data_IF_322129108928
#
_entry.id   IF_322129108928
#
_cell.length_a   1.000
_cell.length_b   1.000
_cell.length_c   1.000
_cell.angle_alpha   90.00
_cell.angle_beta   90.00
_cell.angle_gamma   90.00
#
_symmetry.space_group_name_H-M   'P 1'
#
loop_
_entity.id
_entity.type
_entity.pdbx_description
1 polymer ?
#
# COMPACT_ATOMS: atom_id res chain seq x y z
N UNK A 1 -52.64 -62.24 -27.78
CA UNK A 1 -52.87 -61.10 -29.20
C UNK A 1 -52.07 -60.21 -28.91
N UNK A 2 -51.49 -59.43 -29.69
CA UNK A 2 -50.80 -58.05 -29.52
C UNK A 2 -50.53 -57.59 -28.01
N UNK A 3 -48.74 -57.13 -28.12
CA UNK A 3 -48.14 -56.31 -27.39
C UNK A 3 -48.15 -54.97 -28.20
N UNK A 4 -48.70 -53.60 -27.12
CA UNK A 4 -47.88 -52.47 -27.31
C UNK A 4 -47.08 -51.91 -26.07
N UNK A 5 -46.19 -51.38 -26.61
CA UNK A 5 -44.60 -50.58 -25.98
C UNK A 5 -45.51 -49.25 -26.14
N UNK A 6 -45.35 -48.70 -25.23
CA UNK A 6 -46.03 -46.98 -25.54
C UNK A 6 -45.01 -46.39 -24.44
N UNK A 7 -44.06 -46.11 -25.37
CA UNK A 7 -42.67 -45.27 -25.28
C UNK A 7 -42.83 -43.95 -25.27
N UNK A 8 -43.71 -42.97 -24.21
CA UNK A 8 -43.95 -41.12 -24.75
C UNK A 8 -42.56 -40.74 -24.19
N UNK A 9 -42.12 -40.13 -25.00
CA UNK A 9 -40.79 -39.32 -24.72
C UNK A 9 -41.14 -37.68 -24.15
N UNK A 10 -40.13 -38.00 -22.82
CA UNK A 10 -40.34 -36.38 -22.41
C UNK A 10 -39.71 -35.60 -23.45
N UNK A 11 -40.16 -34.48 -23.82
CA UNK A 11 -39.59 -33.85 -24.35
C UNK A 11 -39.23 -32.16 -23.42
N UNK A 12 -37.96 -32.44 -22.96
CA UNK A 12 -38.01 -31.06 -21.65
C UNK A 12 -37.20 -30.18 -22.87
N UNK A 13 -38.26 -29.47 -22.48
CA UNK A 13 -37.82 -27.95 -23.11
C UNK A 13 -36.86 -27.27 -22.34
N UNK A 14 -35.45 -27.13 -22.20
CA UNK A 14 -34.81 -26.22 -22.06
C UNK A 14 -34.68 -24.97 -22.24
N UNK A 15 -35.22 -24.05 -20.90
CA UNK A 15 -35.00 -22.77 -21.20
C UNK A 15 -33.80 -22.31 -21.72
N UNK A 16 -33.56 -21.89 -22.74
CA UNK A 16 -32.65 -20.76 -22.89
C UNK A 16 -32.37 -20.26 -21.99
N UNK A 17 -31.15 -20.10 -21.63
CA UNK A 17 -30.66 -18.80 -20.96
C UNK A 17 -30.90 -17.78 -21.48
N UNK A 18 -31.46 -17.03 -21.65
CA UNK A 18 -32.16 -15.65 -21.70
C UNK A 18 -30.98 -14.95 -21.16
N UNK A 19 -30.17 -14.62 -21.67
CA UNK A 19 -28.72 -13.57 -21.08
C UNK A 19 -29.98 -12.61 -20.62
N UNK A 20 -30.15 -11.99 -19.40
CA UNK A 20 -30.85 -11.32 -19.52
C UNK A 20 -29.95 -10.22 -19.47
N UNK A 21 -30.13 -8.97 -20.22
CA UNK A 21 -29.36 -7.84 -20.24
C UNK A 21 -29.57 -7.03 -18.73
N UNK A 22 -28.58 -7.39 -18.47
CA UNK A 22 -28.19 -7.03 -16.40
C UNK A 22 -28.87 -5.89 -16.27
N UNK A 23 -29.92 -5.72 -15.47
CA UNK A 23 -30.87 -5.10 -14.53
C UNK A 23 -29.62 -4.48 -13.50
N UNK A 24 -29.53 -3.50 -14.19
CA UNK A 24 -28.45 -2.55 -13.17
C UNK A 24 -28.75 -2.10 -11.84
N UNK A 25 -28.65 -3.29 -10.97
CA UNK A 25 -29.05 -3.66 -9.26
C UNK A 25 -28.14 -1.88 -8.42
N UNK A 26 -29.10 -0.78 -8.57
CA UNK A 26 -28.75 0.01 -7.97
C UNK A 26 -29.13 -0.30 -6.30
N UNK A 27 -28.09 0.47 -5.42
CA UNK A 27 -28.02 0.15 -3.31
C UNK A 27 -28.28 -0.73 -3.22
N UNK A 28 -27.77 -1.92 -3.73
CA UNK A 28 -27.12 -3.20 -2.92
C UNK A 28 -25.70 -3.00 -2.11
N UNK A 29 -24.58 -1.85 -2.66
CA UNK A 29 -23.57 -1.78 -1.76
C UNK A 29 -22.83 -2.54 -2.51
N UNK A 30 -21.50 -2.76 -2.04
CA UNK A 30 -20.42 -3.60 -1.85
C UNK A 30 -20.25 -4.49 -0.57
N UNK A 31 -20.44 -5.79 -0.26
CA UNK A 31 -19.97 -6.51 0.61
C UNK A 31 -18.84 -7.28 0.30
N UNK A 32 -17.98 -7.35 0.79
CA UNK A 32 -16.40 -8.10 0.41
C UNK A 32 -15.59 -8.79 1.80
N UNK A 33 -15.10 -10.11 2.05
CA UNK A 33 -14.71 -10.76 2.95
C UNK A 33 -12.84 -10.45 2.75
N UNK A 34 -12.20 -9.36 3.45
CA UNK A 34 -11.07 -9.20 3.27
C UNK A 34 -10.13 -9.64 4.04
N UNK A 35 -9.13 -10.69 3.75
CA UNK A 35 -8.14 -11.53 4.27
C UNK A 35 -6.92 -10.97 4.87
N UNK A 36 -7.44 -10.28 5.62
CA UNK A 36 -6.39 -9.31 6.82
C UNK A 36 -7.43 -9.05 8.08
N UNK A 37 -6.36 -8.65 8.81
CA UNK A 37 -6.80 -7.87 10.26
C UNK A 37 -7.30 -6.79 10.14
N UNK A 38 -8.81 -6.54 11.08
CA UNK A 38 -9.19 -5.25 11.38
C UNK A 38 -8.15 -4.14 11.29
N UNK A 39 -7.51 -4.24 12.12
CA UNK A 39 -6.20 -3.26 11.94
C UNK A 39 -5.87 -2.58 11.09
N UNK A 40 -5.62 -3.82 10.00
CA UNK A 40 -4.77 -3.10 8.32
C UNK A 40 -6.01 -2.59 7.82
N UNK A 41 -6.94 -3.25 7.65
CA UNK A 41 -8.31 -3.17 7.41
C UNK A 41 -8.92 -1.45 7.65
N UNK A 42 -8.86 -1.06 8.93
CA UNK A 42 -9.11 0.25 9.47
C UNK A 42 -7.82 1.13 8.83
N UNK A 43 -6.93 0.87 9.09
CA UNK A 43 -6.20 1.71 8.69
C UNK A 43 -5.96 2.05 7.21
N UNK A 44 -6.51 1.67 6.31
CA UNK A 44 -6.37 1.18 4.63
C UNK A 44 -7.78 2.55 4.43
N UNK A 45 -8.68 1.85 5.22
CA UNK A 45 -9.73 2.74 5.08
C UNK A 45 -9.65 4.31 5.67
N UNK A 46 -8.60 4.70 6.76
CA UNK A 46 -8.41 6.01 7.06
C UNK A 46 -7.91 6.37 5.63
N UNK A 47 -7.01 6.03 5.35
CA UNK A 47 -5.98 6.44 4.45
C UNK A 47 -6.89 7.25 3.07
N UNK A 48 -8.14 6.67 2.85
CA UNK A 48 -9.06 6.45 1.41
C UNK A 48 -9.99 7.39 1.79
N UNK A 49 -10.39 7.34 2.91
CA UNK A 49 -11.42 8.87 3.36
C UNK A 49 -10.13 10.00 3.14
N UNK A 50 -9.15 10.11 4.10
CA UNK A 50 -8.57 11.27 3.98
C UNK A 50 -8.12 11.70 2.86
N UNK A 51 -8.41 10.84 1.73
CA UNK A 51 -7.88 11.55 0.56
C UNK A 51 -8.58 12.51 -0.31
N UNK A 52 -9.64 12.75 0.20
CA UNK A 52 -10.79 13.54 -0.18
C UNK A 52 -11.05 13.72 -2.08
N UNK A 53 -11.25 12.44 -1.83
CA UNK A 53 -11.35 12.18 -3.71
C UNK A 53 -12.57 10.67 -3.52
N UNK A 54 -13.93 10.77 -4.07
CA UNK A 54 -14.77 9.69 -4.32
C UNK A 54 -14.26 9.56 -5.48
N UNK A 55 -14.37 8.07 -5.74
CA UNK A 55 -13.91 7.36 -7.35
C UNK A 55 -15.04 6.81 -7.67
N UNK A 56 -15.06 6.88 -8.71
CA UNK A 56 -16.36 5.57 -9.49
C UNK A 56 -17.30 6.79 -9.94
N UNK A 57 -17.59 7.90 -9.91
CA UNK A 57 -18.46 8.84 -9.95
C UNK A 57 -17.51 9.87 -10.52
N UNK A 58 -18.51 10.86 -11.19
CA UNK A 58 -17.68 12.09 -12.04
C UNK A 58 -18.94 12.93 -11.96
N UNK A 59 -18.62 14.58 -11.87
CA UNK A 59 -19.19 15.71 -11.57
C UNK A 59 -19.60 16.27 -13.26
N UNK A 60 -18.46 15.97 -13.86
CA UNK A 60 -17.53 16.75 -15.06
C UNK A 60 -17.78 15.21 -15.60
N UNK A 61 -17.48 16.11 -17.52
CA UNK A 61 -16.80 14.79 -18.31
C UNK A 61 -15.92 14.55 -18.39
N UNK A 62 -14.51 15.43 -18.19
CA UNK A 62 -13.41 15.29 -18.38
C UNK A 62 -12.89 14.97 -17.19
N UNK A 63 -13.60 14.95 -15.73
CA UNK A 63 -13.47 14.25 -14.37
C UNK A 63 -12.97 12.96 -14.49
N UNK A 64 -12.26 12.42 -13.60
CA UNK A 64 -12.32 10.96 -13.33
C UNK A 64 -12.79 10.51 -12.06
N UNK A 65 -12.82 11.45 -11.11
CA UNK A 65 -13.25 11.10 -9.99
C UNK A 65 -13.96 12.49 -9.00
N UNK A 66 -14.81 12.46 -8.19
CA UNK A 66 -15.22 13.87 -7.57
C UNK A 66 -13.88 13.99 -6.41
N UNK A 67 -13.23 15.33 -6.29
CA UNK A 67 -12.71 16.10 -5.54
C UNK A 67 -13.68 16.66 -4.28
N UNK A 68 -12.78 17.23 -3.22
CA UNK A 68 -13.46 17.81 -2.04
C UNK A 68 -14.37 17.20 -1.14
N UNK A 69 -13.77 15.71 -0.73
CA UNK A 69 -14.60 15.51 -0.16
C UNK A 69 -14.09 15.37 1.57
N UNK A 70 -15.12 15.38 2.48
CA UNK A 70 -14.79 15.39 3.72
C UNK A 70 -14.65 13.97 4.65
N UNK A 71 -13.95 13.64 5.93
CA UNK A 71 -13.99 13.11 6.80
C UNK A 71 -15.31 13.10 7.79
N UNK A 72 -16.36 12.51 7.68
CA UNK A 72 -17.25 12.79 8.66
C UNK A 72 -17.71 12.08 9.62
N UNK A 73 -18.54 12.06 10.52
CA UNK A 73 -18.65 10.63 11.78
C UNK A 73 -20.41 10.35 11.28
N UNK A 74 -20.72 11.41 10.62
CA UNK A 74 -22.39 10.86 9.96
C UNK A 74 -22.91 10.91 8.53
N UNK A 75 -23.34 10.87 8.10
CA UNK A 75 -23.87 11.58 6.75
C UNK A 75 -24.93 11.28 6.80
N UNK A 76 -25.72 12.44 6.14
CA UNK A 76 -27.27 12.34 5.53
C UNK A 76 -27.88 11.19 5.00
N UNK A 77 -28.97 10.86 5.24
CA UNK A 77 -29.45 9.42 4.34
C UNK A 77 -29.20 8.43 4.80
N UNK A 78 -28.38 8.02 5.58
CA UNK A 78 -27.55 6.85 6.26
C UNK A 78 -28.41 6.77 7.46
N UNK A 79 -29.39 5.81 7.94
CA UNK A 79 -29.53 5.31 9.51
C UNK A 79 -28.49 5.75 10.57
N UNK A 80 -28.68 5.73 12.08
CA UNK A 80 -27.64 5.62 12.16
C UNK A 80 -27.39 3.74 12.56
N UNK A 81 -25.86 3.51 12.53
CA UNK A 81 -25.43 2.10 12.45
C UNK A 81 -25.86 1.66 13.49
N UNK A 82 -26.34 0.24 13.90
CA UNK A 82 -26.44 -0.33 14.89
C UNK A 82 -26.55 -1.92 15.16
N UNK A 83 -25.25 -2.38 14.46
CA UNK A 83 -24.96 -3.64 13.55
C UNK A 83 -23.10 -3.27 14.27
N UNK A 84 -22.63 -4.64 14.58
CA UNK A 84 -21.16 -4.54 14.71
C UNK A 84 -20.20 -3.91 14.02
N UNK A 85 -19.30 -3.59 13.98
CA UNK A 85 -18.24 -2.70 13.29
C UNK A 85 -17.82 -1.04 13.39
N UNK A 86 -17.01 -0.83 13.39
CA UNK A 86 -16.15 0.62 12.93
C UNK A 86 -16.66 1.38 11.73
N UNK A 87 -17.57 2.60 11.91
CA UNK A 87 -17.94 3.04 10.77
C UNK A 87 -17.51 4.81 10.31
N UNK A 88 -17.01 4.29 9.23
CA UNK A 88 -16.71 5.95 8.65
C UNK A 88 -17.24 6.48 7.74
N UNK A 89 -17.38 7.57 7.37
CA UNK A 89 -18.34 8.36 6.47
C UNK A 89 -17.27 9.26 5.43
N UNK A 90 -17.19 9.34 4.10
CA UNK A 90 -16.72 10.11 3.35
C UNK A 90 -17.57 10.99 2.74
N UNK A 91 -18.01 12.50 2.74
CA UNK A 91 -19.27 13.13 2.15
C UNK A 91 -18.94 14.09 1.37
N UNK A 92 -19.41 14.57 0.30
CA UNK A 92 -19.14 15.64 -0.17
C UNK A 92 -20.39 16.34 -0.61
N UNK A 93 -20.86 17.47 0.22
CA UNK A 93 -21.59 18.03 -0.02
C UNK A 93 -21.58 19.30 -1.54
N UNK A 94 -22.94 19.95 -2.04
CA UNK A 94 -22.85 20.68 -3.12
C UNK A 94 -22.28 19.33 -4.62
N UNK A 95 -22.25 18.31 -4.60
CA UNK A 95 -22.27 18.00 -5.54
C UNK A 95 -23.53 17.69 -6.61
N UNK A 96 -22.68 18.06 -7.91
CA UNK A 96 -23.19 18.92 -9.23
C UNK A 96 -23.67 17.21 -10.31
N UNK A 97 -24.95 16.82 -10.27
CA UNK A 97 -25.12 15.65 -11.01
C UNK A 97 -24.34 14.55 -11.19
N UNK A 98 -23.74 14.26 -9.93
CA UNK A 98 -22.92 13.17 -9.97
C UNK A 98 -23.34 11.75 -10.63
N UNK A 99 -22.18 11.31 -11.51
CA UNK A 99 -22.62 9.66 -12.58
C UNK A 99 -23.04 8.66 -11.68
N UNK A 100 -23.40 8.03 -12.46
CA UNK A 100 -24.08 6.66 -11.34
C UNK A 100 -25.07 6.37 -10.45
N UNK A 101 -25.34 7.63 -10.27
CA UNK A 101 -26.10 7.56 -9.06
C UNK A 101 -27.72 7.43 -9.91
N UNK A 102 -28.89 6.76 -9.73
CA UNK A 102 -30.09 6.67 -10.27
C UNK A 102 -30.59 8.17 -10.26
N UNK A 103 -31.35 9.03 -11.46
CA UNK A 103 -31.83 9.82 -11.82
C UNK A 103 -31.26 11.34 -10.74
N UNK A 104 -30.22 11.02 -10.79
CA UNK A 104 -29.31 12.14 -9.90
C UNK A 104 -28.91 13.80 -10.53
N UNK A 105 -30.10 14.34 -11.63
CA UNK A 105 -29.72 15.38 -12.22
C UNK A 105 -29.96 16.79 -11.59
N UNK A 106 -29.72 16.79 -9.98
CA UNK A 106 -29.56 17.62 -9.33
C UNK A 106 -28.56 18.10 -8.66
N UNK A 107 -28.64 19.16 -7.82
CA UNK A 107 -27.26 19.45 -6.48
C UNK A 107 -27.58 18.73 -5.68
N UNK A 108 -26.65 18.15 -4.72
CA UNK A 108 -27.09 17.71 -3.40
C UNK A 108 -25.91 16.91 -2.55
N UNK A 109 -25.92 16.48 -1.74
CA UNK A 109 -24.63 16.05 -1.21
C UNK A 109 -24.76 14.39 -1.35
N UNK A 110 -23.39 13.82 -2.18
CA UNK A 110 -22.72 13.19 -1.68
C UNK A 110 -21.95 11.92 -0.60
N UNK A 111 -22.42 10.76 -0.26
CA UNK A 111 -22.33 10.10 0.67
C UNK A 111 -22.13 8.59 0.24
N UNK A 112 -20.61 8.60 1.11
CA UNK A 112 -20.05 7.02 1.07
C UNK A 112 -19.74 6.22 2.52
N UNK A 113 -20.33 5.48 2.59
CA UNK A 113 -20.20 4.94 4.18
C UNK A 113 -19.88 3.53 3.57
N UNK A 114 -18.35 3.58 4.89
CA UNK A 114 -17.37 2.08 5.29
C UNK A 114 -17.84 1.42 6.30
N UNK A 115 -18.34 0.67 6.08
CA UNK A 115 -18.14 -0.79 7.61
C UNK A 115 -17.57 -1.37 7.70
N UNK A 116 -16.43 -1.34 8.72
CA UNK A 116 -15.37 -2.50 9.21
C UNK A 116 -15.69 -3.27 9.96
N UNK A 117 -16.00 -4.41 9.75
CA UNK A 117 -16.69 -5.62 10.63
C UNK A 117 -15.59 -6.34 10.72
N UNK A 118 -14.75 -7.03 11.77
CA UNK A 118 -14.00 -7.81 11.89
C UNK A 118 -14.52 -9.53 12.25
N UNK A 119 -13.99 -10.64 11.42
CA UNK A 119 -14.26 -11.55 11.13
C UNK A 119 -12.76 -12.66 11.51
N UNK A 120 -13.03 -12.59 12.77
CA UNK A 120 -11.73 -13.67 13.53
C UNK A 120 -10.64 -12.66 13.61
N UNK A 121 -9.20 -13.36 13.89
CA UNK A 121 -7.83 -12.27 13.72
C UNK A 121 -7.53 -12.30 12.33
N UNK A 122 -7.73 -12.69 11.34
CA UNK A 122 -7.60 -12.37 10.53
C UNK A 122 -7.70 -11.85 8.49
N UNK A 123 -9.46 -12.18 9.22
CA UNK A 123 -10.10 -11.45 8.24
C UNK A 123 -11.67 -10.53 8.30
N UNK A 124 -11.77 -9.73 7.85
CA UNK A 124 -12.52 -8.55 7.98
C UNK A 124 -13.70 -8.55 6.89
N UNK A 125 -14.71 -8.06 7.14
CA UNK A 125 -16.02 -7.47 6.26
C UNK A 125 -15.89 -6.27 6.30
N UNK A 126 -15.81 -5.83 4.67
CA UNK A 126 -15.88 -4.38 4.55
C UNK A 126 -17.45 -4.34 3.78
N UNK A 127 -17.91 -3.32 4.35
CA UNK A 127 -19.44 -3.12 3.70
C UNK A 127 -19.00 -1.77 3.36
N UNK A 128 -19.68 -1.23 2.12
CA UNK A 128 -19.33 0.42 1.21
C UNK A 128 -20.42 0.16 0.57
N UNK A 129 -21.55 1.71 1.29
CA UNK A 129 -22.49 1.82 0.31
C UNK A 129 -22.14 3.39 -0.32
N UNK A 130 -22.74 3.78 -1.25
CA UNK A 130 -22.71 4.80 -1.71
C UNK A 130 -24.16 5.89 -2.14
N UNK A 131 -24.57 7.05 -1.34
CA UNK A 131 -25.71 7.61 -2.06
C UNK A 131 -25.50 8.70 -2.02
N UNK A 132 -26.06 9.28 -3.08
CA UNK A 132 -26.56 11.22 -3.44
C UNK A 132 -27.68 11.32 -2.64
N UNK A 133 -27.78 12.73 -2.35
CA UNK A 133 -28.90 13.14 -1.91
C UNK A 133 -29.05 14.33 -2.55
N UNK A 134 -30.06 15.06 -3.02
CA UNK A 134 -30.32 16.03 -3.40
C UNK A 134 -30.83 17.49 -2.28
N UNK A 135 -30.18 18.26 -2.51
CA UNK A 135 -30.20 19.55 -1.34
C UNK A 135 -31.78 20.07 -1.24
N UNK A 136 -32.56 20.07 -2.36
CA UNK A 136 -33.97 20.51 -2.24
C UNK A 136 -34.50 19.57 -2.06
N UNK A 137 -35.04 18.71 -2.77
CA UNK A 137 -36.33 17.74 -2.18
C UNK A 137 -35.57 16.64 -1.30
N UNK A 138 -34.76 16.17 -0.68
CA UNK A 138 -33.91 15.30 -0.10
C UNK A 138 -34.26 13.97 -0.76
N UNK A 139 -34.12 13.81 -1.95
CA UNK A 139 -34.96 12.23 -2.78
C UNK A 139 -33.19 11.61 -2.24
N UNK A 140 -33.00 10.42 -1.93
CA UNK A 140 -32.17 9.55 -1.95
C UNK A 140 -32.01 8.97 -3.35
N UNK A 141 -31.02 8.81 -3.92
CA UNK A 141 -30.51 8.41 -4.87
C UNK A 141 -29.30 7.28 -4.69
N UNK A 142 -29.47 5.84 -4.58
CA UNK A 142 -28.41 5.34 -4.62
C UNK A 142 -27.27 5.07 -5.98
N UNK A 143 -26.21 3.90 -5.33
CA UNK A 143 -25.11 3.98 -6.59
C UNK A 143 -25.62 2.77 -7.18
N UNK A 144 -25.27 2.99 -7.96
CA UNK A 144 -25.15 1.51 -9.28
C UNK A 144 -23.99 0.34 -8.93
N UNK A 145 -23.47 0.91 -7.80
CA UNK A 145 -22.48 -0.18 -7.44
C UNK A 145 -20.85 0.33 -7.94
N UNK A 146 -20.54 1.47 -8.70
CA UNK A 146 -19.81 1.76 -9.53
C UNK A 146 -18.59 2.55 -8.43
N UNK A 147 -18.93 3.26 -7.61
CA UNK A 147 -18.52 4.05 -6.48
C UNK A 147 -17.93 2.91 -5.62
N UNK A 148 -18.73 2.55 -4.81
CA UNK A 148 -17.93 1.21 -4.06
C UNK A 148 -17.20 0.36 -4.41
N UNK A 149 -17.28 -0.49 -6.05
CA UNK A 149 -16.26 -0.96 -6.45
C UNK A 149 -14.77 -0.22 -6.93
N UNK A 150 -15.14 0.88 -7.00
CA UNK A 150 -13.52 2.09 -7.17
C UNK A 150 -13.04 2.52 -5.55
N UNK A 151 -13.78 2.38 -4.66
CA UNK A 151 -13.63 2.77 -3.23
C UNK A 151 -13.20 1.47 -2.61
N UNK A 152 -13.33 0.26 -3.04
CA UNK A 152 -12.78 -1.02 -2.67
C UNK A 152 -11.50 -1.17 -3.14
N UNK A 153 -11.10 -0.82 -4.47
CA UNK A 153 -9.87 -0.98 -5.22
C UNK A 153 -9.03 -0.64 -4.49
N UNK A 154 -8.94 0.80 -4.33
CA UNK A 154 -8.45 1.94 -3.80
C UNK A 154 -7.86 1.11 -2.21
N UNK A 155 -8.72 1.16 -1.08
CA UNK A 155 -8.67 -0.04 -0.09
C UNK A 155 -7.63 -0.98 -0.28
N UNK A 156 -8.03 -1.91 -1.09
CA UNK A 156 -6.81 -3.15 -1.54
C UNK A 156 -5.84 -2.80 -2.23
N UNK A 157 -5.77 -1.79 -2.73
CA UNK A 157 -4.51 -1.31 -3.22
C UNK A 157 -3.86 -1.03 -2.30
N UNK A 158 -4.10 -0.17 -1.44
CA UNK A 158 -3.17 0.43 0.17
C UNK A 158 -2.80 -0.75 0.84
N UNK A 159 -3.72 -1.59 1.13
CA UNK A 159 -3.44 -3.11 1.67
C UNK A 159 -2.23 -4.10 1.13
N UNK A 160 -2.09 -4.04 -0.13
CA UNK A 160 -1.36 -4.46 -0.85
C UNK A 160 0.03 -4.21 -0.63
N UNK A 161 0.11 -2.43 -0.20
CA UNK A 161 0.95 -1.55 -0.33
C UNK A 161 1.75 -1.66 0.92
N UNK A 162 0.50 -1.69 2.20
CA UNK A 162 1.04 -1.99 3.69
C UNK A 162 1.43 -3.62 3.76
N UNK A 163 1.15 -4.63 2.73
CA UNK A 163 1.60 -5.85 3.26
C UNK A 163 2.94 -5.93 2.85
N UNK A 164 3.04 -5.45 1.04
CA UNK A 164 4.77 -5.34 0.70
C UNK A 164 5.79 -4.66 1.74
N UNK A 165 5.18 -4.02 2.13
CA UNK A 165 5.81 -3.08 3.57
C UNK A 165 6.43 -3.97 4.39
N UNK A 166 5.41 -4.59 5.37
CA UNK A 166 5.56 -5.18 6.08
C UNK A 166 6.74 -6.59 5.45
N UNK A 167 6.64 -6.76 4.87
CA UNK A 167 7.81 -8.59 3.92
C UNK A 167 8.79 -7.67 3.72
N UNK A 168 8.97 -6.04 3.42
CA UNK A 168 10.01 -5.71 3.05
C UNK A 168 11.14 -5.70 4.71
N UNK A 169 10.50 -5.11 5.58
CA UNK A 169 10.64 -4.56 6.97
C UNK A 169 11.26 -6.17 7.52
N UNK A 170 10.70 -7.08 7.49
CA UNK A 170 10.90 -8.82 7.97
C UNK A 170 11.86 -8.93 7.44
N UNK A 171 12.33 -9.22 6.05
CA UNK A 171 13.47 -9.36 5.32
C UNK A 171 14.52 -8.33 5.96
N UNK A 172 14.53 -7.20 5.91
CA UNK A 172 15.83 -6.31 6.13
C UNK A 172 16.40 -6.50 7.43
N UNK A 173 15.16 -7.03 8.61
CA UNK A 173 15.06 -6.74 10.19
C UNK A 173 15.64 -8.67 10.03
N UNK A 174 15.84 -9.46 9.37
CA UNK A 174 16.39 -11.00 8.88
C UNK A 174 17.29 -10.86 8.64
N UNK A 175 18.15 -9.92 7.66
CA UNK A 175 19.36 -9.95 6.78
C UNK A 175 20.20 -9.19 8.34
N UNK A 176 19.91 -8.36 8.84
CA UNK A 176 20.21 -7.62 9.98
C UNK A 176 20.58 -8.78 11.22
N UNK A 177 20.16 -9.14 11.21
CA UNK A 177 19.83 -10.17 12.48
C UNK A 177 21.19 -11.44 12.05
N UNK A 178 21.07 -12.27 10.88
CA UNK A 178 21.62 -13.08 10.39
C UNK A 178 23.32 -12.42 10.06
N UNK A 179 23.31 -11.24 9.88
CA UNK A 179 24.75 -10.68 9.98
C UNK A 179 25.55 -10.09 11.41
N UNK A 180 24.42 -9.93 12.20
CA UNK A 180 24.75 -9.90 13.51
C UNK A 180 25.44 -11.45 13.93
N UNK A 181 24.58 -12.48 13.94
CA UNK A 181 24.83 -13.89 14.15
C UNK A 181 26.21 -14.00 13.60
N UNK A 182 26.46 -13.88 12.32
CA UNK A 182 27.95 -14.19 11.65
C UNK A 182 28.80 -13.09 12.47
N UNK A 183 28.73 -12.22 12.36
CA UNK A 183 30.21 -11.09 13.28
C UNK A 183 30.23 -11.85 14.63
N UNK A 184 28.92 -12.47 15.06
CA UNK A 184 29.42 -12.47 16.75
C UNK A 184 30.01 -14.31 16.80
N UNK A 185 29.69 -15.05 15.73
CA UNK A 185 30.84 -16.00 15.15
C UNK A 185 32.58 -16.19 15.13
N UNK A 186 32.57 -14.96 14.04
CA UNK A 186 34.12 -14.73 14.23
C UNK A 186 34.88 -14.46 15.26
N UNK A 187 33.95 -14.15 16.14
CA UNK A 187 34.91 -14.13 17.94
C UNK A 187 34.94 -14.62 18.81
N UNK A 188 35.12 -16.02 18.36
CA UNK A 188 34.97 -17.25 19.20
C UNK A 188 35.90 -18.32 18.42
N UNK A 189 37.47 -17.36 18.01
CA UNK A 189 38.55 -18.78 17.42
C UNK A 189 38.73 -19.16 18.41
N UNK A 190 38.80 -21.00 18.62
CA UNK A 190 39.49 -21.83 19.38
C UNK A 190 40.68 -21.61 18.97
N UNK A 191 41.66 -21.21 19.81
CA UNK A 191 43.20 -21.68 19.80
C UNK A 191 43.35 -22.99 19.33
N UNK A 192 44.27 -23.20 18.22
CA UNK A 192 44.69 -24.55 17.88
C UNK A 192 46.50 -24.54 18.53
N UNK A 193 46.65 -25.57 18.56
CA UNK A 193 48.32 -25.37 19.73
C UNK A 193 48.75 -25.57 18.41
N UNK A 194 50.23 -24.86 18.52
CA UNK A 194 51.35 -25.41 17.68
C UNK A 194 51.93 -26.69 17.78
N UNK A 195 52.24 -27.32 16.75
CA UNK A 195 53.65 -27.55 16.38
C UNK A 195 53.67 -28.24 14.86
N UNK A 196 54.81 -27.60 14.40
CA UNK A 196 56.02 -28.50 13.83
C UNK A 196 57.37 -27.42 12.75
N UNK A 197 58.38 -27.13 13.74
CA UNK A 197 58.97 -26.79 12.51
C UNK A 197 59.85 -28.30 11.92
N UNK A 198 59.86 -27.74 10.63
CA UNK A 198 61.38 -27.73 9.95
C UNK A 198 61.22 -27.60 8.57
N UNK A 199 61.98 -26.71 8.07
CA UNK A 199 63.45 -26.23 7.26
C UNK A 199 63.10 -27.44 5.60
N UNK A 200 63.39 -26.87 4.65
CA UNK A 200 63.79 -26.02 3.75
C UNK A 200 64.41 -26.25 2.17
N UNK A 201 64.09 -24.83 1.45
CA UNK A 201 64.86 -25.48 0.62
C UNK A 201 64.15 -25.38 -1.31
N UNK A 202 64.39 -24.55 -1.98
CA UNK A 202 64.57 -24.25 -3.33
C UNK A 202 63.20 -23.50 -4.08
N UNK A 203 63.27 -22.04 -4.00
CA UNK A 203 64.46 -21.46 -5.10
C UNK A 203 63.85 -20.94 -6.18
N UNK A 204 63.67 -19.19 -5.93
CA UNK A 204 63.62 -18.32 -7.05
C UNK A 204 64.69 -18.64 -8.22
N UNK A 205 63.41 -18.67 -9.83
CA UNK A 205 64.18 -17.72 -10.95
C UNK A 205 63.06 -17.58 -12.11
N UNK A 206 62.94 -16.39 -12.84
CA UNK A 206 62.41 -16.37 -14.37
C UNK A 206 61.11 -15.29 -13.92
N UNK A 207 60.20 -14.48 -14.03
CA UNK A 207 60.73 -13.32 -15.26
C UNK A 207 60.20 -13.65 -16.08
N UNK A 208 59.36 -12.29 -17.04
CA UNK A 208 58.95 -12.11 -18.08
C UNK A 208 58.55 -12.98 -19.15
N UNK A 209 57.81 -12.66 -19.81
CA UNK A 209 56.62 -11.66 -20.58
C UNK A 209 55.10 -12.28 -20.90
N UNK A 210 54.06 -11.73 -21.03
CA UNK A 210 53.46 -10.47 -22.29
C UNK A 210 52.40 -9.74 -21.81
N UNK A 211 52.81 -8.35 -21.97
CA UNK A 211 51.72 -7.67 -22.14
C UNK A 211 51.24 -7.51 -23.63
N UNK A 212 49.48 -7.90 -23.06
CA UNK A 212 48.75 -7.06 -24.55
C UNK A 212 47.66 -6.41 -23.79
N UNK A 213 46.95 -5.25 -23.58
CA UNK A 213 45.64 -4.51 -22.95
C UNK A 213 45.28 -3.76 -23.85
N UNK A 214 43.63 -4.22 -24.46
CA UNK A 214 43.57 -2.50 -23.75
C UNK A 214 42.04 -2.65 -23.32
N UNK A 215 42.37 -1.94 -22.27
CA UNK A 215 41.64 -0.79 -21.77
C UNK A 215 39.73 -0.76 -22.19
N UNK A 216 39.49 -1.35 -20.77
CA UNK A 216 38.16 -0.45 -20.19
C UNK A 216 38.11 -0.57 -18.53
N UNK A 217 38.11 0.62 -18.48
CA UNK A 217 38.38 0.96 -16.79
C UNK A 217 37.40 0.05 -15.53
N UNK A 218 38.41 -0.66 -15.20
CA UNK A 218 38.11 -1.35 -14.17
C UNK A 218 38.31 -0.49 -12.77
N UNK A 219 36.62 0.36 -12.34
CA UNK A 219 36.49 0.72 -11.75
C UNK A 219 36.59 0.06 -10.49
N UNK A 220 37.73 0.07 -9.33
CA UNK A 220 37.54 -1.00 -8.32
C UNK A 220 36.24 -0.97 -7.43
N UNK A 221 35.57 -1.98 -7.32
CA UNK A 221 34.30 -2.57 -6.64
C UNK A 221 34.55 -1.58 -5.43
N UNK A 222 35.25 -0.95 -4.41
CA UNK A 222 35.66 0.00 -3.37
C UNK A 222 35.22 1.48 -3.79
N UNK A 223 35.67 1.71 -5.02
CA UNK A 223 35.13 2.78 -5.49
C UNK A 223 33.30 3.04 -5.89
N UNK A 224 33.06 2.03 -6.56
CA UNK A 224 31.23 1.73 -7.17
C UNK A 224 30.54 1.64 -5.60
N UNK A 225 31.29 1.28 -4.79
CA UNK A 225 30.61 0.75 -3.68
C UNK A 225 30.56 2.05 -2.50
N UNK A 226 31.60 3.00 -3.09
CA UNK A 226 31.70 4.58 -2.15
C UNK A 226 30.36 5.49 -3.35
N UNK A 227 30.49 5.40 -4.54
CA UNK A 227 29.03 5.84 -5.47
C UNK A 227 28.13 5.64 -4.99
N UNK A 228 27.99 4.33 -4.50
CA UNK A 228 26.64 3.73 -4.30
C UNK A 228 26.25 4.40 -3.02
N UNK A 229 27.12 3.88 -2.08
CA UNK A 229 26.99 4.83 -0.48
C UNK A 229 26.51 6.45 -1.14
N UNK A 230 27.14 7.07 -1.80
CA UNK A 230 27.04 8.55 -2.11
C UNK A 230 25.34 8.52 -2.70
N UNK A 231 24.88 7.99 -3.37
CA UNK A 231 23.62 8.16 -3.62
C UNK A 231 22.68 7.55 -2.88
N UNK A 232 22.93 6.75 -1.59
CA UNK A 232 22.06 6.52 -0.81
C UNK A 232 22.02 7.16 0.77
N UNK A 233 23.10 8.08 0.98
CA UNK A 233 23.28 9.05 1.75
C UNK A 233 22.63 10.12 1.48
N UNK A 234 22.19 11.05 2.66
CA UNK A 234 21.43 12.52 2.30
C UNK A 234 21.39 13.02 3.78
N UNK A 235 21.49 14.38 3.09
CA UNK A 235 21.96 15.43 3.86
C UNK A 235 20.14 16.00 4.36
N UNK A 236 19.71 15.90 5.85
CA UNK A 236 18.94 16.50 6.07
C UNK A 236 19.06 18.70 6.02
N UNK A 237 18.06 18.90 4.90
CA UNK A 237 17.87 20.48 4.52
C UNK A 237 17.90 21.30 5.63
N UNK A 238 18.27 22.63 5.50
CA UNK A 238 18.01 23.72 6.54
C UNK A 238 16.21 23.73 6.54
N UNK A 239 15.61 23.97 7.53
CA UNK A 239 15.79 24.43 9.10
C UNK A 239 16.43 23.12 10.06
N UNK A 240 16.27 22.13 9.29
CA UNK A 240 15.91 20.58 10.15
C UNK A 240 15.08 20.09 9.56
N UNK A 241 14.67 18.65 9.93
CA UNK A 241 13.17 18.25 9.39
C UNK A 241 12.84 17.00 10.82
N UNK A 242 11.48 16.83 11.08
CA UNK A 242 11.05 16.16 12.05
C UNK A 242 11.40 14.56 11.66
N UNK A 243 12.19 13.83 12.18
CA UNK A 243 12.08 11.99 11.99
C UNK A 243 11.17 11.76 12.74
N UNK A 244 10.00 10.70 11.85
CA UNK A 244 8.99 10.58 12.13
C UNK A 244 8.45 8.97 11.96
N UNK A 245 7.64 8.53 13.25
CA UNK A 245 7.77 7.14 13.38
C UNK A 245 6.46 6.20 11.92
N UNK A 246 6.53 7.17 11.25
CA UNK A 246 5.61 6.71 9.88
C UNK A 246 5.49 7.69 8.46
N UNK A 247 6.01 7.06 7.62
CA UNK A 247 5.84 7.90 6.31
C UNK A 247 4.20 8.90 6.10
N UNK A 248 3.86 9.76 6.92
CA UNK A 248 3.14 10.37 6.66
C UNK A 248 2.88 11.48 7.58
N UNK A 249 2.49 12.99 7.00
CA UNK A 249 2.52 14.19 7.66
C UNK A 249 2.03 14.31 8.93
N UNK A 250 0.51 13.59 9.65
CA UNK A 250 0.19 13.47 11.10
C UNK A 250 0.95 12.38 11.96
N UNK A 251 2.01 11.67 11.02
CA UNK A 251 2.85 10.65 12.27
C UNK A 251 3.33 11.09 13.68
N UNK A 252 3.72 10.40 14.52
CA UNK A 252 3.88 11.56 15.61
C UNK A 252 5.46 11.43 15.41
N UNK A 253 6.10 12.59 15.84
CA UNK A 253 7.52 12.56 15.86
C UNK A 253 8.76 12.19 16.69
N UNK A 254 9.55 10.77 15.80
CA UNK A 254 10.19 10.94 17.36
C UNK A 254 11.50 11.54 17.95
N UNK A 255 11.85 12.01 16.50
CA UNK A 255 13.28 12.90 17.31
C UNK A 255 13.07 14.01 15.60
N UNK A 256 13.82 15.74 16.25
CA UNK A 256 13.70 16.51 15.46
C UNK A 256 15.39 16.46 14.70
N UNK A 257 15.57 16.18 13.41
CA UNK A 257 16.80 16.59 12.96
C UNK A 257 17.75 17.52 12.64
N UNK A 258 19.03 17.91 12.97
CA UNK A 258 19.11 18.90 12.82
C UNK A 258 19.50 19.22 11.00
N UNK A 259 19.85 20.58 10.49
CA UNK A 259 20.24 20.53 9.26
C UNK A 259 21.74 20.12 9.37
N UNK A 260 22.22 19.89 8.19
CA UNK A 260 23.11 18.99 7.79
C UNK A 260 23.46 17.61 8.47
N UNK A 261 22.04 17.19 8.96
CA UNK A 261 22.68 15.43 9.51
C UNK A 261 22.30 14.74 7.96
N UNK A 262 23.89 14.06 7.98
CA UNK A 262 23.78 12.46 6.91
C UNK A 262 22.49 11.63 7.58
N UNK A 263 21.81 10.98 6.55
CA UNK A 263 21.09 10.01 6.96
C UNK A 263 21.10 8.63 5.52
N UNK A 264 20.85 7.55 6.19
CA UNK A 264 20.89 6.67 4.55
C UNK A 264 19.33 6.02 4.75
N UNK A 265 19.33 5.96 3.25
CA UNK A 265 17.82 5.81 2.93
C UNK A 265 18.14 4.15 2.62
N UNK A 266 17.27 3.63 3.77
CA UNK A 266 16.93 2.04 3.71
C UNK A 266 15.40 1.90 3.57
N UNK A 267 14.40 2.55 2.61
CA UNK A 267 13.37 2.76 2.24
C UNK A 267 13.02 3.64 1.43
N UNK A 268 12.67 3.68 0.22
CA UNK A 268 12.32 4.41 -1.03
C UNK A 268 10.66 4.50 -1.03
N UNK A 269 10.23 5.42 -0.55
CA UNK A 269 8.56 6.17 -0.95
C UNK A 269 8.79 6.86 -2.11
N UNK A 270 7.47 7.04 -3.06
CA UNK A 270 7.43 8.60 -3.86
C UNK A 270 7.82 9.94 -2.90
N UNK A 271 7.11 9.89 -1.56
CA UNK A 271 6.99 11.01 -0.48
C UNK A 271 7.72 11.13 0.40
N UNK A 272 7.79 10.05 0.88
CA UNK A 272 8.76 9.81 2.10
C UNK A 272 9.92 8.35 2.07
N UNK A 273 11.11 8.76 2.64
CA UNK A 273 12.50 8.05 2.35
C UNK A 273 12.13 7.50 4.33
N UNK A 274 11.97 6.50 4.39
CA UNK A 274 12.57 5.77 5.62
C UNK A 274 13.93 5.90 5.64
N UNK A 275 14.61 6.67 6.50
CA UNK A 275 16.02 7.01 7.08
C UNK A 275 16.86 6.03 8.37
N UNK A 276 17.76 5.95 8.06
CA UNK A 276 18.58 5.55 9.28
C UNK A 276 19.94 6.58 9.61
N UNK A 277 19.71 7.22 10.98
CA UNK A 277 20.97 7.31 10.89
C UNK A 277 22.21 7.20 11.89
N UNK A 278 23.17 7.79 11.53
CA UNK A 278 24.40 7.11 12.20
C UNK A 278 24.28 6.27 13.40
N UNK A 279 23.40 7.35 14.28
CA UNK A 279 23.31 6.85 15.71
C UNK A 279 22.18 5.11 16.04
N UNK A 280 21.38 4.71 15.04
CA UNK A 280 20.64 3.66 14.79
C UNK A 280 19.46 4.04 14.91
N UNK A 281 19.28 5.28 14.88
CA UNK A 281 18.26 5.96 14.51
C UNK A 281 17.10 5.73 13.42
N UNK A 282 15.97 4.83 13.40
CA UNK A 282 15.22 4.57 12.08
C UNK A 282 13.96 5.56 12.30
N UNK A 283 13.33 6.43 11.17
CA UNK A 283 12.32 6.58 11.33
C UNK A 283 12.40 6.99 9.73
N UNK A 284 11.47 8.13 9.25
CA UNK A 284 10.67 8.51 8.07
C UNK A 284 10.74 9.91 7.86
N UNK A 285 11.28 10.75 7.12
CA UNK A 285 11.19 12.00 6.65
C UNK A 285 11.11 12.05 5.24
N UNK A 286 10.36 13.24 4.58
CA UNK A 286 9.88 13.87 3.75
C UNK A 286 11.05 13.88 2.83
N UNK A 287 10.83 13.57 1.50
CA UNK A 287 11.54 13.48 0.82
C UNK A 287 12.18 14.90 0.27
N UNK A 288 11.55 15.82 0.33
CA UNK A 288 11.84 17.41 0.18
C UNK A 288 12.22 18.09 1.25
N UNK A 289 12.51 16.98 2.31
CA UNK A 289 13.26 17.99 2.79
C UNK A 289 15.07 16.98 2.89
N UNK A 290 15.16 16.33 2.15
CA UNK A 290 16.34 16.02 2.24
C UNK A 290 17.08 16.27 1.21
N UNK A 291 18.35 16.56 0.72
CA UNK A 291 18.99 16.99 -0.44
C UNK A 291 20.41 15.56 -0.75
N UNK A 292 21.04 15.40 -1.85
CA UNK A 292 22.26 14.94 -1.69
C UNK A 292 23.44 15.13 -0.95
N UNK A 293 23.81 14.43 -0.43
CA UNK A 293 25.17 14.55 -0.03
C UNK A 293 26.31 14.82 -0.91
N UNK A 294 27.18 15.66 -1.07
CA UNK A 294 28.29 16.16 -1.41
C UNK A 294 29.25 15.24 -1.71
#
# INVERSE_FOLDING_TARGET
MAVLLAILVNLAIQPALAREKGTTQYGAGLIVNVPFPESDVTQAVKEVIQNGIIRGSKEYERDQYITGAEVATSARGFPAWQESGTVFYKVRTHALDPRNFKESGDVGTLAVRYVVQPQGDKNTVVRIDAIFIEDFRHTVHPSNGSVEGAEYKDIHDHLEALNALKQEAAAVGQRSSVNEKLLRNEESVPSLPAQNRTNSESAAALAKEEMAQPTALTETPQEQLRKLRRQVERVVKPPGAPLKASPFRSAKTLTSLPSGTEVLIVITTPYWLGVETHQGQHGWISRDDLELAP
#
